data_IF_225396002764
#
_entry.id   IF_225396002764
#
_cell.length_a   1.000
_cell.length_b   1.000
_cell.length_c   1.000
_cell.angle_alpha   90.00
_cell.angle_beta   90.00
_cell.angle_gamma   90.00
#
_symmetry.space_group_name_H-M   'P 1'
#
loop_
_entity.id
_entity.type
_entity.pdbx_description
1 polymer ?
#
# COMPACT_ATOMS: atom_id res chain seq x y z
N UNK A 1 10.96 5.83 18.53
CA UNK A 1 11.35 4.46 18.42
C UNK A 1 10.35 3.00 18.28
N UNK A 2 8.85 3.11 17.17
CA UNK A 2 8.41 1.70 17.29
C UNK A 2 9.31 0.41 17.39
N UNK A 3 8.87 -0.40 18.36
CA UNK A 3 9.48 -1.59 18.22
C UNK A 3 8.37 -3.05 18.43
N UNK A 4 8.58 -3.71 18.35
CA UNK A 4 7.54 -4.88 18.66
C UNK A 4 7.25 -5.04 19.40
N UNK A 5 5.90 -5.35 19.69
CA UNK A 5 5.26 -5.73 20.95
C UNK A 5 4.53 -7.55 20.93
N UNK A 6 3.65 -7.60 20.16
CA UNK A 6 3.13 -8.85 19.65
C UNK A 6 2.62 -9.03 18.77
N UNK A 7 2.24 -10.18 17.70
CA UNK A 7 1.25 -10.35 16.54
C UNK A 7 -0.13 -11.55 16.85
N UNK A 8 -1.05 -11.16 16.20
CA UNK A 8 -2.01 -12.79 16.27
C UNK A 8 -2.33 -12.48 14.69
N UNK A 9 -2.92 -14.49 14.83
CA UNK A 9 -3.53 -14.62 13.30
C UNK A 9 -4.86 -15.10 13.85
N UNK A 10 -5.97 -14.63 12.95
CA UNK A 10 -7.39 -14.86 13.47
C UNK A 10 -7.43 -14.91 11.76
N UNK A 11 -8.95 -16.20 12.40
CA UNK A 11 -9.52 -15.81 10.60
C UNK A 11 -10.69 -15.29 9.94
N UNK A 12 -10.46 -15.24 8.37
CA UNK A 12 -11.52 -13.84 8.15
C UNK A 12 -10.07 -12.70 7.95
N UNK A 13 -10.77 -11.84 7.12
CA UNK A 13 -10.14 -10.44 6.93
C UNK A 13 -10.53 -9.47 7.68
N UNK A 14 -9.99 -8.51 8.37
CA UNK A 14 -9.54 -7.28 9.12
C UNK A 14 -10.92 -6.46 8.37
N UNK A 15 -11.60 -5.62 9.12
CA UNK A 15 -12.58 -4.84 8.74
C UNK A 15 -11.77 -3.40 9.63
N UNK A 16 -12.24 -2.40 8.79
CA UNK A 16 -12.02 -0.86 8.95
C UNK A 16 -13.34 -0.55 8.68
N UNK A 17 -13.99 0.71 9.89
CA UNK A 17 -14.54 1.17 10.36
C UNK A 17 -14.69 2.38 9.91
N UNK A 18 -15.71 2.74 8.67
CA UNK A 18 -15.65 4.09 8.06
C UNK A 18 -14.59 4.24 7.10
N UNK A 19 -14.68 3.12 6.59
CA UNK A 19 -13.47 3.25 5.49
C UNK A 19 -13.81 2.18 4.22
N UNK A 20 -13.51 2.28 3.37
CA UNK A 20 -13.45 1.55 2.18
C UNK A 20 -13.12 0.33 2.49
N UNK A 21 -13.46 -0.58 2.08
CA UNK A 21 -12.83 -2.11 2.18
C UNK A 21 -12.96 -3.11 1.49
N UNK A 22 -12.14 -4.04 1.16
CA UNK A 22 -12.62 -5.28 0.62
C UNK A 22 -12.82 -6.63 1.77
N UNK A 23 -14.36 -7.35 1.04
CA UNK A 23 -14.88 -8.16 1.24
C UNK A 23 -14.09 -9.37 1.33
N UNK A 24 -14.40 -10.22 1.95
CA UNK A 24 -13.78 -12.11 1.74
C UNK A 24 -14.94 -12.51 2.99
N UNK A 25 -15.52 -13.94 2.76
CA UNK A 25 -15.82 -14.44 3.21
C UNK A 25 -14.73 -14.96 5.10
N UNK A 26 -15.57 -15.78 5.81
CA UNK A 26 -15.07 -16.09 6.88
C UNK A 26 -13.70 -17.34 6.46
N UNK A 27 -13.88 -17.71 5.59
CA UNK A 27 -13.33 -18.90 4.92
C UNK A 27 -11.95 -18.38 3.68
N UNK A 28 -12.19 -17.20 3.56
CA UNK A 28 -11.35 -16.67 2.29
C UNK A 28 -10.44 -16.43 2.47
N UNK A 29 -10.01 -15.90 3.79
CA UNK A 29 -8.72 -15.22 4.43
C UNK A 29 -8.24 -15.03 6.06
N UNK A 30 -7.37 -15.03 5.73
CA UNK A 30 -6.57 -14.68 7.39
C UNK A 30 -6.28 -13.52 7.68
N UNK A 31 -6.28 -13.03 8.20
CA UNK A 31 -5.59 -11.60 8.86
C UNK A 31 -4.42 -12.26 10.15
N UNK A 32 -3.16 -11.38 9.91
CA UNK A 32 -2.18 -11.24 10.45
C UNK A 32 -2.04 -9.96 11.04
N UNK A 33 -2.23 -9.31 12.25
CA UNK A 33 -2.04 -8.27 12.74
C UNK A 33 -0.69 -8.32 14.11
N UNK A 34 -0.14 -7.08 13.24
CA UNK A 34 1.13 -7.30 14.46
C UNK A 34 1.43 -5.86 14.63
N UNK A 35 1.74 -5.57 16.22
CA UNK A 35 1.55 -4.69 17.00
C UNK A 35 2.81 -3.70 17.03
N UNK A 36 3.27 -2.85 17.03
CA UNK A 36 4.69 -1.76 17.32
C UNK A 36 4.12 -0.98 17.84
N UNK A 37 4.95 -0.64 19.07
CA UNK A 37 5.15 0.20 20.26
C UNK A 37 5.95 1.23 20.24
N UNK A 38 5.29 2.58 20.55
CA UNK A 38 6.66 3.52 21.61
C UNK A 38 6.20 3.83 22.24
N UNK A 39 7.32 3.08 23.55
CA UNK A 39 6.88 3.58 24.73
C UNK A 39 7.04 4.77 25.55
N UNK A 40 7.85 5.68 24.63
CA UNK A 40 8.19 6.70 25.39
C UNK A 40 6.97 8.06 25.14
N UNK A 41 6.27 7.79 23.61
CA UNK A 41 5.38 8.88 23.23
C UNK A 41 3.21 7.96 23.53
N UNK A 42 3.96 6.73 23.74
CA UNK A 42 2.52 5.83 23.96
C UNK A 42 1.85 5.97 22.57
N UNK A 43 2.45 5.84 21.73
CA UNK A 43 2.10 5.42 20.29
C UNK A 43 2.00 3.87 19.69
N UNK A 44 0.76 3.33 19.60
CA UNK A 44 0.88 2.46 19.24
C UNK A 44 0.82 1.88 17.43
N UNK A 45 1.58 1.23 16.88
CA UNK A 45 0.83 0.85 15.36
C UNK A 45 0.54 -0.36 15.36
N UNK A 46 -1.15 -0.98 14.52
CA UNK A 46 -1.55 -2.03 14.23
C UNK A 46 -1.11 -2.33 12.34
N UNK A 47 -0.60 -3.01 12.34
CA UNK A 47 -0.02 -3.28 10.85
C UNK A 47 -1.06 -4.89 10.68
N UNK A 48 -1.73 -4.17 9.52
CA UNK A 48 -3.09 -5.01 9.11
C UNK A 48 -2.50 -5.47 8.00
N UNK A 49 -2.52 -7.36 7.71
CA UNK A 49 -2.28 -7.71 6.67
C UNK A 49 -3.75 -8.94 6.38
N UNK A 50 -4.06 -8.44 5.60
CA UNK A 50 -5.21 -9.64 5.12
C UNK A 50 -4.56 -10.86 4.00
N UNK A 51 -4.59 -11.94 3.97
CA UNK A 51 -3.89 -12.64 3.08
C UNK A 51 -4.95 -13.62 2.60
N UNK A 52 -5.02 -13.62 1.56
CA UNK A 52 -6.02 -14.56 0.59
C UNK A 52 -4.94 -15.48 -0.40
N UNK A 53 -4.99 -16.33 -0.26
CA UNK A 53 -3.78 -17.37 -0.08
C UNK A 53 -4.19 -17.73 -1.54
N UNK A 54 -5.72 -18.24 -2.34
CA UNK A 54 -6.36 -18.84 -3.19
C UNK A 54 -6.32 -17.73 -4.29
N UNK A 55 -5.84 -16.34 -4.28
CA UNK A 55 -6.20 -15.23 -4.96
C UNK A 55 -4.59 -14.80 -5.44
N UNK A 56 -3.51 -14.88 -4.74
CA UNK A 56 -2.09 -14.44 -4.61
C UNK A 56 -2.41 -12.51 -4.25
N UNK A 57 -3.52 -12.01 -3.67
CA UNK A 57 -3.46 -10.97 -2.88
C UNK A 57 -3.61 -11.05 -1.23
N UNK A 58 -2.84 -9.83 -0.81
CA UNK A 58 -2.40 -9.29 0.49
C UNK A 58 -2.75 -7.84 0.73
N UNK A 59 -3.63 -8.00 1.29
CA UNK A 59 -4.61 -6.60 1.38
C UNK A 59 -3.64 -5.78 3.06
N UNK A 60 -3.60 -4.29 2.93
CA UNK A 60 -3.03 -3.70 3.77
C UNK A 60 -3.88 -2.99 4.46
N UNK A 61 -3.46 -2.47 5.89
CA UNK A 61 -3.98 -1.04 6.06
C UNK A 61 -3.26 -0.98 7.70
N UNK A 62 -3.35 0.54 8.28
CA UNK A 62 -2.39 1.00 9.73
C UNK A 62 -3.10 1.04 10.36
N UNK A 63 -3.50 1.11 11.37
CA UNK A 63 -4.06 1.65 12.91
C UNK A 63 -2.97 2.08 13.71
N UNK A 64 -3.46 3.74 13.74
CA UNK A 64 -2.43 3.87 15.05
C UNK A 64 -3.29 4.70 16.05
N UNK A 65 -2.79 4.60 17.24
CA UNK A 65 -3.21 4.58 18.40
C UNK A 65 -2.69 5.23 19.52
N UNK A 66 -2.76 6.43 20.35
CA UNK A 66 -2.38 7.09 20.91
C UNK A 66 -2.74 6.66 22.22
N UNK A 67 -2.14 5.58 23.23
CA UNK A 67 -2.35 5.50 24.55
C UNK A 67 -1.63 6.01 25.87
N UNK A 68 -0.67 6.97 25.06
CA UNK A 68 -0.15 8.17 25.98
C UNK A 68 -1.25 9.28 26.10
N UNK A 69 -0.90 10.02 27.68
CA UNK A 69 -1.40 11.14 27.85
C UNK A 69 -1.30 12.43 27.16
N UNK A 70 -0.37 12.54 26.23
CA UNK A 70 -0.28 14.27 25.27
C UNK A 70 0.17 13.49 23.91
N UNK A 71 -0.93 14.31 23.28
CA UNK A 71 -1.60 14.39 21.69
C UNK A 71 0.23 14.02 21.16
N UNK A 72 -0.44 13.30 19.78
CA UNK A 72 0.85 13.04 19.00
C UNK A 72 0.19 13.50 17.79
N UNK A 73 1.20 14.36 16.79
CA UNK A 73 1.17 14.58 15.65
C UNK A 73 1.56 13.68 14.68
N UNK A 74 1.00 12.77 13.62
CA UNK A 74 1.22 12.16 12.55
C UNK A 74 1.13 12.70 11.78
N UNK A 75 3.22 12.90 10.83
CA UNK A 75 2.92 14.08 9.87
C UNK A 75 2.89 13.15 8.49
N UNK A 76 2.78 11.86 8.74
CA UNK A 76 2.98 10.85 7.53
C UNK A 76 2.61 9.05 7.86
N UNK A 77 1.89 9.09 7.06
CA UNK A 77 1.25 7.67 7.24
C UNK A 77 1.27 6.84 6.40
N UNK A 78 1.74 6.15 5.64
CA UNK A 78 1.54 4.83 4.42
C UNK A 78 0.65 3.82 5.29
N UNK A 79 -0.22 3.58 4.39
CA UNK A 79 -0.66 2.23 4.81
C UNK A 79 -0.15 0.78 4.45
N UNK A 80 1.00 1.15 3.35
CA UNK A 80 1.42 -0.19 3.00
C UNK A 80 3.16 0.16 2.59
N UNK A 81 4.24 -0.94 3.06
CA UNK A 81 5.84 -0.60 2.91
C UNK A 81 5.94 -1.73 2.11
N UNK A 82 6.80 -1.97 0.87
CA UNK A 82 7.50 -3.44 0.45
C UNK A 82 9.13 -3.10 0.00
N UNK A 83 9.71 -3.37 0.80
CA UNK A 83 11.30 -3.90 -0.12
C UNK A 83 10.94 -4.27 -1.08
N UNK A 84 11.93 -4.39 -1.76
CA UNK A 84 12.48 -5.73 -3.33
C UNK A 84 13.91 -5.70 -3.19
N UNK A 85 14.42 -6.76 -2.65
CA UNK A 85 15.79 -6.85 -3.64
C UNK A 85 15.87 -6.35 -4.73
N UNK A 86 17.19 -5.90 -5.11
CA UNK A 86 17.83 -5.34 -6.51
C UNK A 86 17.49 -6.15 -7.67
N UNK A 87 16.52 -5.23 -8.19
CA UNK A 87 16.14 -5.86 -9.70
C UNK A 87 15.54 -4.12 -10.38
N UNK A 88 15.98 -4.56 -11.49
CA UNK A 88 15.32 -3.70 -12.66
C UNK A 88 13.78 -3.85 -12.75
N UNK A 89 13.18 -2.49 -12.31
CA UNK A 89 11.52 -2.44 -12.58
C UNK A 89 11.30 -1.50 -13.33
N UNK A 90 9.83 -1.67 -14.03
CA UNK A 90 9.52 -0.66 -14.60
C UNK A 90 8.20 -0.54 -13.92
N UNK A 91 7.72 0.85 -13.68
CA UNK A 91 6.25 1.17 -13.48
C UNK A 91 5.57 1.44 -14.30
N UNK A 92 4.33 1.09 -14.25
CA UNK A 92 2.95 1.08 -15.23
C UNK A 92 2.14 1.76 -14.32
N UNK A 93 1.29 3.12 -14.56
CA UNK A 93 0.47 3.35 -14.24
C UNK A 93 -0.28 3.94 -14.88
N UNK A 94 -1.53 4.63 -14.53
CA UNK A 94 -2.87 5.27 -15.25
C UNK A 94 -3.18 6.55 -15.30
N UNK A 95 -3.13 7.56 -16.19
CA UNK A 95 -3.54 8.61 -16.31
C UNK A 95 -4.67 9.34 -17.25
N UNK A 96 -4.83 10.22 -17.26
CA UNK A 96 -5.90 11.20 -18.33
C UNK A 96 -6.60 12.18 -18.09
N UNK A 97 -7.94 12.23 -18.64
CA UNK A 97 -8.95 13.55 -18.66
C UNK A 97 -10.27 13.21 -19.16
N UNK A 98 -11.41 14.08 -18.84
CA UNK A 98 -12.48 14.03 -19.52
C UNK A 98 -12.35 12.98 -21.18
N UNK A 99 -12.77 12.63 -21.52
CA UNK A 99 -13.12 11.83 -22.77
C UNK A 99 -11.36 11.29 -23.01
N UNK A 100 -10.21 10.75 -21.93
CA UNK A 100 -9.21 10.62 -22.22
C UNK A 100 -8.63 9.76 -21.43
N UNK A 101 -9.45 9.42 -20.67
CA UNK A 101 -9.31 7.89 -19.47
C UNK A 101 -8.29 6.97 -19.68
N UNK A 102 -7.72 6.78 -18.45
CA UNK A 102 -6.98 5.62 -18.76
C UNK A 102 -5.66 5.45 -19.90
N UNK A 103 -5.12 6.30 -19.74
CA UNK A 103 -3.89 5.92 -21.12
C UNK A 103 -2.97 5.77 -19.92
N UNK A 104 -2.07 4.70 -20.40
CA UNK A 104 -1.31 3.92 -19.98
C UNK A 104 0.14 4.25 -20.19
N UNK A 105 0.94 4.60 -18.88
CA UNK A 105 2.47 4.78 -19.20
C UNK A 105 3.65 3.48 -18.79
N UNK A 106 4.14 3.43 -19.10
CA UNK A 106 5.34 2.32 -18.21
C UNK A 106 6.49 3.31 -18.45
N UNK A 107 7.34 3.04 -17.06
CA UNK A 107 8.11 4.34 -17.26
C UNK A 107 9.18 3.05 -16.44
N UNK A 108 10.66 3.29 -16.71
CA UNK A 108 11.98 2.13 -15.95
C UNK A 108 11.80 3.02 -14.51
N UNK A 109 12.29 2.63 -13.96
CA UNK A 109 12.78 2.93 -12.64
C UNK A 109 14.40 3.37 -12.89
N UNK A 110 14.78 4.44 -12.62
CA UNK A 110 16.11 4.98 -12.31
C UNK A 110 16.60 4.97 -10.65
N UNK A 111 17.82 5.38 -10.68
CA UNK A 111 18.32 5.70 -8.46
C UNK A 111 17.50 7.08 -8.07
N UNK A 112 16.93 6.91 -7.42
CA UNK A 112 15.80 8.33 -6.74
C UNK A 112 14.47 7.84 -6.98
N UNK A 113 13.60 8.99 -6.33
CA UNK A 113 12.03 8.67 -6.44
C UNK A 113 11.49 8.55 -7.60
N UNK A 114 10.29 8.23 -7.71
CA UNK A 114 8.98 7.85 -8.93
C UNK A 114 8.15 8.40 -7.58
N UNK A 115 7.16 9.00 -8.18
CA UNK A 115 5.64 9.02 -7.32
C UNK A 115 4.24 9.55 -8.35
N UNK A 116 3.39 8.86 -7.92
CA UNK A 116 1.97 9.18 -8.63
C UNK A 116 1.43 9.73 -7.38
N UNK A 117 0.26 10.40 -7.77
CA UNK A 117 -0.71 11.18 -6.26
C UNK A 117 -1.80 11.76 -6.85
N UNK A 118 -2.65 12.08 -6.12
CA UNK A 118 -3.49 13.10 -5.95
C UNK A 118 -3.74 14.36 -4.21
N UNK A 119 -3.72 15.33 -4.59
CA UNK A 119 -4.23 15.89 -2.88
C UNK A 119 -5.35 16.79 -3.29
N UNK A 120 -6.41 16.51 -4.27
CA UNK A 120 -7.32 17.28 -4.82
C UNK A 120 -8.75 16.87 -3.83
N UNK A 121 -8.58 15.59 -2.78
CA UNK A 121 -9.52 15.16 -2.12
C UNK A 121 -10.35 14.32 -2.78
N UNK A 122 -10.01 13.71 -4.06
CA UNK A 122 -10.03 12.62 -4.74
C UNK A 122 -9.53 12.26 -5.37
N UNK A 123 -9.16 10.64 -5.72
CA UNK A 123 -8.35 9.65 -6.81
C UNK A 123 -9.10 9.82 -8.27
N UNK A 124 -9.00 11.20 -8.86
CA UNK A 124 -9.68 11.13 -9.94
C UNK A 124 -9.21 10.39 -10.84
N UNK A 125 -9.63 10.61 -12.27
CA UNK A 125 -9.22 10.10 -13.91
C UNK A 125 -7.87 10.65 -14.10
N UNK A 126 -7.48 11.64 -13.44
CA UNK A 126 -6.07 12.64 -13.82
C UNK A 126 -5.19 11.48 -13.47
N UNK A 127 -4.89 10.51 -12.61
CA UNK A 127 -4.33 9.60 -11.80
C UNK A 127 -5.04 8.44 -11.15
N UNK A 128 -5.17 7.43 -11.63
CA UNK A 128 -5.91 6.44 -10.99
C UNK A 128 -4.70 5.37 -10.01
N UNK A 129 -5.58 5.53 -8.80
CA UNK A 129 -5.21 4.35 -7.58
C UNK A 129 -4.55 3.29 -7.88
N UNK A 130 -3.87 3.01 -8.76
CA UNK A 130 -3.59 1.95 -9.20
C UNK A 130 -2.09 1.97 -10.25
N UNK A 131 -1.03 1.22 -9.68
CA UNK A 131 0.30 1.44 -9.75
C UNK A 131 0.67 -0.29 -9.87
N UNK A 132 1.19 -0.79 -11.29
CA UNK A 132 1.73 -2.32 -11.38
C UNK A 132 3.59 -1.80 -11.64
N UNK A 133 3.85 -2.67 -10.81
CA UNK A 133 5.61 -2.68 -10.50
C UNK A 133 5.87 -4.40 -11.65
N UNK A 134 7.20 -4.37 -12.55
CA UNK A 134 7.34 -5.10 -13.39
C UNK A 134 8.35 -5.65 -13.07
N UNK A 135 9.11 -6.50 -13.96
CA UNK A 135 10.37 -6.98 -13.93
C UNK A 135 10.39 -6.23 -15.84
N UNK A 136 11.35 -5.61 -15.84
CA UNK A 136 11.68 -4.98 -17.36
C UNK A 136 11.42 -5.76 -18.39
N UNK A 137 11.41 -6.79 -18.17
CA UNK A 137 11.21 -7.63 -19.66
C UNK A 137 9.61 -8.29 -19.82
N UNK A 138 9.18 -7.71 -18.50
CA UNK A 138 7.36 -8.54 -18.60
C UNK A 138 6.52 -8.01 -20.07
N UNK A 139 5.83 -8.56 -20.37
CA UNK A 139 4.92 -7.95 -20.96
C UNK A 139 3.65 -9.36 -21.19
N UNK A 140 2.57 -9.05 -22.02
CA UNK A 140 1.40 -9.68 -21.23
C UNK A 140 1.04 -10.46 -20.93
N UNK A 141 1.72 -12.02 -21.46
CA UNK A 141 2.44 -13.30 -21.67
C UNK A 141 3.23 -13.82 -20.52
N UNK A 142 4.21 -13.13 -20.30
CA UNK A 142 5.56 -13.36 -19.47
C UNK A 142 6.22 -12.49 -18.71
N UNK A 143 6.68 -12.46 -17.91
CA UNK A 143 7.33 -11.85 -16.59
C UNK A 143 6.76 -12.30 -15.37
N UNK A 144 6.85 -11.10 -14.00
CA UNK A 144 6.60 -10.57 -13.28
C UNK A 144 5.89 -9.61 -13.16
N UNK A 145 4.56 -9.72 -12.21
CA UNK A 145 3.89 -8.18 -12.14
C UNK A 145 3.56 -8.22 -10.75
N UNK A 146 3.61 -7.23 -10.04
CA UNK A 146 2.67 -6.78 -8.86
C UNK A 146 2.10 -5.51 -8.63
N UNK A 147 0.46 -5.71 -8.84
CA UNK A 147 -0.21 -4.40 -8.91
C UNK A 147 -0.54 -4.16 -7.53
N UNK A 148 -0.73 -2.64 -7.53
CA UNK A 148 -0.95 -1.82 -6.32
C UNK A 148 -2.57 -1.02 -6.26
N UNK A 149 -3.43 -1.66 -5.72
CA UNK A 149 -4.67 -0.86 -5.80
C UNK A 149 -4.87 -0.17 -4.24
N UNK A 150 -5.16 1.47 -4.17
CA UNK A 150 -5.60 1.52 -2.96
C UNK A 150 -7.14 1.81 -3.01
N UNK A 151 -7.90 1.25 -2.11
CA UNK A 151 -9.24 0.94 -1.85
C UNK A 151 -9.71 2.10 -0.98
N UNK A 152 -9.26 3.29 -1.74
CA UNK A 152 -9.95 4.67 -1.10
C UNK A 152 -10.14 5.60 -2.43
N UNK A 153 -11.10 6.74 -2.29
CA UNK A 153 -11.71 7.33 -3.60
C UNK A 153 -10.78 8.78 -3.36
N UNK A 154 -10.55 9.13 -2.22
CA UNK A 154 -9.68 10.50 -1.25
C UNK A 154 -8.15 10.84 -2.03
N UNK A 155 -7.52 11.56 -1.66
CA UNK A 155 -6.01 11.75 -1.29
C UNK A 155 -5.21 10.60 -1.60
N UNK A 156 -4.09 10.26 -2.22
CA UNK A 156 -3.10 9.02 -2.31
C UNK A 156 -2.08 9.61 -3.02
N UNK A 157 -1.06 8.87 -2.29
CA UNK A 157 0.31 9.32 -2.66
C UNK A 157 1.07 7.54 -3.19
N UNK A 158 1.21 7.05 -3.69
CA UNK A 158 2.23 5.95 -4.27
C UNK A 158 3.71 6.50 -4.56
N UNK A 159 4.44 6.23 -3.98
CA UNK A 159 5.86 6.53 -4.08
C UNK A 159 7.13 5.06 -4.56
N UNK A 160 8.12 5.12 -5.23
CA UNK A 160 8.61 3.89 -4.98
C UNK A 160 10.38 4.85 -4.81
N UNK A 161 11.29 4.04 -4.49
CA UNK A 161 12.56 4.72 -4.24
C UNK A 161 13.58 3.47 -4.74
N UNK A 162 14.83 4.05 -5.66
CA UNK A 162 15.69 3.22 -5.86
C UNK A 162 16.82 3.61 -5.27
N UNK A 163 17.53 3.22 -4.09
CA UNK A 163 18.90 3.68 -3.46
C UNK A 163 20.02 3.40 -4.02
N UNK A 164 20.96 3.52 -3.22
CA UNK A 164 21.98 3.64 -3.63
C UNK A 164 22.81 2.05 -3.83
N UNK A 165 22.16 1.10 -3.73
CA UNK A 165 22.65 -0.15 -3.29
C UNK A 165 21.68 -0.94 -4.44
N UNK A 166 20.63 -0.24 -4.61
CA UNK A 166 19.30 -0.64 -5.87
C UNK A 166 17.99 -1.28 -5.39
#
# INVERSE_FOLDING_TARGET
NLKFESYEITKGKYSLKGLPAMFAKEDEAETLEIVLTDRASGLKAHLLYGVFPHLDVITRAVRLENTGTAPVTVKKAMSMEMDYEYRELDVVHFYGRHNVERQMERTHLGHGNWSVGSIRGTSSHHHNPFVILCDRNTEETYGNCYGYALAYSGNFLFETEVDQVG
#
